data_IF_851886404756
#
_entry.id   IF_851886404756
#
_cell.length_a   1.000
_cell.length_b   1.000
_cell.length_c   1.000
_cell.angle_alpha   90.00
_cell.angle_beta   90.00
_cell.angle_gamma   90.00
#
_symmetry.space_group_name_H-M   'P 1'
#
loop_
_entity.id
_entity.type
_entity.pdbx_description
1 polymer ?
#
# COMPACT_ATOMS: atom_id res chain seq x y z
N UNK A 1 -17.16 -20.71 -4.87
CA UNK A 1 -16.16 -20.39 -3.90
C UNK A 1 -14.59 -19.81 -4.16
N UNK A 2 -14.45 -19.30 -5.33
CA UNK A 2 -13.81 -18.92 -5.90
C UNK A 2 -13.68 -17.24 -5.34
N UNK A 3 -14.39 -16.82 -5.05
CA UNK A 3 -14.54 -15.60 -4.16
C UNK A 3 -13.55 -15.54 -2.90
N UNK A 4 -13.92 -16.77 -2.33
CA UNK A 4 -13.30 -16.59 -1.06
C UNK A 4 -11.92 -16.99 -1.16
N UNK A 5 -11.29 -17.77 -1.68
CA UNK A 5 -10.33 -17.80 -2.29
C UNK A 5 -9.19 -16.88 -2.64
N UNK A 6 -10.19 -16.17 -3.75
CA UNK A 6 -9.32 -14.88 -4.15
C UNK A 6 -9.23 -14.08 -3.08
N UNK A 7 -10.09 -13.16 -2.14
CA UNK A 7 -9.93 -12.50 -1.00
C UNK A 7 -8.71 -13.28 0.11
N UNK A 8 -8.51 -14.27 0.03
CA UNK A 8 -7.05 -15.14 0.86
C UNK A 8 -6.53 -14.76 0.33
N UNK A 9 -6.32 -14.94 -0.72
CA UNK A 9 -5.21 -14.59 -1.71
C UNK A 9 -4.26 -13.03 -1.70
N UNK A 10 -5.39 -12.47 -1.63
CA UNK A 10 -5.31 -10.75 -2.14
C UNK A 10 -4.91 -10.82 -0.39
N UNK A 11 -5.27 -10.66 0.55
CA UNK A 11 -4.53 -10.82 1.93
C UNK A 11 -2.80 -11.00 2.65
N UNK A 12 -2.76 -12.61 2.18
CA UNK A 12 -1.65 -13.27 1.95
C UNK A 12 -0.80 -12.49 0.97
N UNK A 13 -0.84 -11.87 0.20
CA UNK A 13 -0.29 -11.53 -0.71
C UNK A 13 0.32 -9.96 -0.58
N UNK A 14 -0.62 -8.95 0.11
CA UNK A 14 -0.38 -8.15 0.98
C UNK A 14 0.46 -8.56 2.40
N UNK A 15 0.31 -9.23 3.16
CA UNK A 15 1.42 -9.77 4.09
C UNK A 15 2.70 -10.08 3.46
N UNK A 16 2.75 -10.65 2.83
CA UNK A 16 4.01 -11.34 1.99
C UNK A 16 5.07 -10.06 1.68
N UNK A 17 4.49 -9.51 0.81
CA UNK A 17 4.78 -7.92 0.54
C UNK A 17 5.14 -7.04 1.92
N UNK A 18 4.70 -7.15 2.76
CA UNK A 18 5.14 -5.94 4.08
C UNK A 18 6.28 -7.45 5.05
N UNK A 19 6.28 -8.60 4.74
CA UNK A 19 7.21 -9.46 5.46
C UNK A 19 8.97 -9.67 4.89
N UNK A 20 8.35 -9.62 3.89
CA UNK A 20 9.71 -10.02 2.60
C UNK A 20 10.43 -8.58 2.10
N UNK A 21 10.02 -7.74 2.48
CA UNK A 21 10.31 -6.33 2.07
C UNK A 21 10.83 -4.95 3.06
N UNK A 22 10.92 -5.87 4.00
CA UNK A 22 11.22 -4.89 5.40
C UNK A 22 10.09 -3.87 5.15
N UNK A 23 9.09 -3.95 5.65
CA UNK A 23 7.65 -2.93 5.75
C UNK A 23 7.22 -3.59 7.05
N UNK A 24 6.14 -2.45 7.80
CA UNK A 24 5.93 -3.15 8.89
C UNK A 24 4.04 -1.94 8.57
N UNK A 25 3.18 -2.71 9.67
CA UNK A 25 1.96 -2.20 10.04
C UNK A 25 2.36 -1.60 10.92
N UNK A 26 1.60 -0.16 11.21
CA UNK A 26 1.94 0.34 12.69
C UNK A 26 0.33 0.28 13.11
N UNK A 27 -0.21 0.86 14.18
CA UNK A 27 -1.26 0.94 14.33
C UNK A 27 -1.41 2.24 15.49
N UNK A 28 -2.49 2.63 15.38
CA UNK A 28 -2.25 3.87 16.89
C UNK A 28 -3.87 3.66 17.46
N UNK A 29 -4.23 3.39 18.70
CA UNK A 29 -5.80 3.88 18.68
C UNK A 29 -6.50 5.05 18.87
N UNK A 30 -7.64 5.30 18.26
CA UNK A 30 -8.50 6.37 18.41
C UNK A 30 -9.47 6.56 19.22
N UNK A 31 -9.88 7.66 19.57
CA UNK A 31 -11.21 7.54 20.62
C UNK A 31 -11.70 9.26 20.72
N UNK A 32 -12.83 9.29 20.08
CA UNK A 32 -13.28 10.60 19.96
C UNK A 32 -14.77 10.32 21.40
N UNK A 33 -14.07 11.40 22.25
CA UNK A 33 -15.03 11.45 23.57
C UNK A 33 -16.10 12.32 23.41
N UNK A 34 -16.56 12.89 22.45
CA UNK A 34 -17.68 13.82 22.18
C UNK A 34 -18.97 12.99 21.36
N UNK A 35 -18.28 11.60 20.34
CA UNK A 35 -19.51 10.73 19.67
C UNK A 35 -19.26 9.07 20.55
N UNK A 36 -18.59 9.28 21.19
CA UNK A 36 -17.94 7.83 22.09
C UNK A 36 -17.38 6.75 21.18
N UNK A 37 -16.70 7.33 19.91
CA UNK A 37 -16.19 6.25 18.99
C UNK A 37 -14.95 5.69 19.45
N UNK A 38 -14.73 4.60 19.18
CA UNK A 38 -13.63 4.23 19.30
C UNK A 38 -13.17 3.23 18.41
N UNK A 39 -11.86 3.52 17.44
CA UNK A 39 -11.50 2.76 16.06
C UNK A 39 -9.88 2.59 16.82
N UNK A 40 -9.24 2.02 15.51
CA UNK A 40 -7.86 2.05 15.38
C UNK A 40 -7.73 2.28 13.87
N UNK A 41 -6.41 3.27 13.50
CA UNK A 41 -5.88 3.77 12.34
C UNK A 41 -4.48 2.66 11.80
N UNK A 42 -4.81 2.42 10.85
CA UNK A 42 -3.80 1.22 10.44
C UNK A 42 -2.78 2.44 9.35
N UNK A 43 -1.88 1.67 9.02
CA UNK A 43 -0.84 2.12 7.99
C UNK A 43 0.79 1.22 7.86
N UNK A 44 0.53 1.35 6.65
CA UNK A 44 2.49 0.86 6.37
C UNK A 44 3.34 1.42 5.86
N UNK A 45 4.22 0.89 6.95
CA UNK A 45 5.88 2.06 6.68
C UNK A 45 6.96 1.37 6.34
N UNK A 46 7.97 1.60 5.59
CA UNK A 46 9.39 1.24 5.46
C UNK A 46 9.82 1.59 7.06
N UNK A 47 10.60 0.37 7.63
CA UNK A 47 11.21 -0.31 8.85
C UNK A 47 12.61 1.07 8.57
N UNK A 48 12.82 0.78 7.73
CA UNK A 48 14.45 1.56 7.56
C UNK A 48 14.12 3.11 7.52
N UNK A 49 13.24 3.88 6.41
CA UNK A 49 12.96 5.26 6.57
C UNK A 49 12.42 5.52 7.53
N UNK A 50 11.13 4.36 7.81
CA UNK A 50 9.82 4.99 9.03
C UNK A 50 9.25 5.90 8.06
N UNK A 51 8.87 6.19 6.68
CA UNK A 51 8.09 6.97 6.39
C UNK A 51 6.76 5.81 5.92
N UNK A 52 5.70 6.75 5.67
CA UNK A 52 4.52 6.07 5.50
C UNK A 52 4.35 5.45 4.28
N UNK A 53 3.87 4.48 4.11
CA UNK A 53 3.82 4.02 2.32
C UNK A 53 2.00 4.36 1.96
N UNK A 54 1.37 3.99 2.74
CA UNK A 54 0.16 3.45 2.35
C UNK A 54 -0.62 4.14 3.69
N UNK A 55 -2.46 4.03 4.00
CA UNK A 55 -3.12 4.91 5.17
C UNK A 55 -4.27 3.67 4.62
N UNK A 56 -4.35 2.54 5.35
CA UNK A 56 -4.94 1.17 5.34
C UNK A 56 -6.51 1.74 5.92
N UNK A 57 -6.36 2.49 6.57
CA UNK A 57 -7.73 3.30 7.29
C UNK A 57 -8.38 4.38 6.93
N UNK A 58 -9.19 4.47 6.20
CA UNK A 58 -9.62 5.58 5.51
C UNK A 58 -10.71 6.61 6.43
N UNK A 59 -9.79 7.86 6.89
CA UNK A 59 -11.14 8.84 8.11
C UNK A 59 -11.43 8.32 9.01
N UNK A 60 -10.21 7.77 9.68
CA UNK A 60 -10.05 6.54 10.78
C UNK A 60 -10.97 5.43 11.21
N UNK A 61 -11.85 5.21 9.83
CA UNK A 61 -12.48 3.83 10.02
C UNK A 61 -11.70 2.42 9.87
N UNK A 62 -11.76 1.26 10.15
CA UNK A 62 -11.78 0.17 9.51
C UNK A 62 -11.59 0.29 8.04
N UNK A 63 -10.27 -0.41 7.76
CA UNK A 63 -10.13 -0.92 6.74
C UNK A 63 -10.72 -1.72 5.65
N UNK A 64 -10.60 -1.99 4.44
CA UNK A 64 -11.97 -2.73 3.73
C UNK A 64 -11.15 -3.65 2.79
N UNK A 65 -11.98 -4.75 2.00
CA UNK A 65 -11.30 -4.92 0.82
C UNK A 65 -10.62 -4.19 -0.15
N UNK A 66 -11.56 -3.24 -0.16
CA UNK A 66 -10.61 -2.27 -1.51
C UNK A 66 -9.77 -1.62 -0.98
N UNK A 67 -9.58 -1.19 0.10
CA UNK A 67 -8.37 -0.65 1.01
C UNK A 67 -6.55 -1.87 0.92
N UNK A 68 -7.28 -2.79 1.05
CA UNK A 68 -6.24 -3.75 0.69
C UNK A 68 -6.01 -4.68 -0.61
N UNK A 69 -7.01 -4.11 -1.51
CA UNK A 69 -6.33 -3.56 -2.97
C UNK A 69 -5.45 -2.51 -3.26
N UNK A 70 -5.80 -1.76 -2.79
CA UNK A 70 -5.00 -0.22 -3.04
C UNK A 70 -3.90 -0.72 -2.52
N UNK A 71 -3.73 -0.77 -1.00
CA UNK A 71 -2.04 -1.30 -0.36
C UNK A 71 -1.89 -1.93 -1.59
N UNK A 72 -1.83 -2.98 -1.71
CA UNK A 72 -0.90 -3.97 -2.73
C UNK A 72 -0.34 -3.10 -3.69
N UNK A 73 -1.18 -2.46 -4.49
CA UNK A 73 -0.70 -1.63 -5.75
C UNK A 73 0.40 -0.49 -5.25
N UNK A 74 -0.08 0.10 -3.95
CA UNK A 74 0.96 1.19 -3.43
C UNK A 74 2.39 0.57 -2.67
N UNK A 75 2.03 -0.31 -2.51
CA UNK A 75 3.40 -1.06 -2.12
C UNK A 75 3.90 -1.69 -2.78
N UNK A 76 3.32 -2.41 -3.87
CA UNK A 76 4.34 -2.78 -5.06
C UNK A 76 4.91 -1.28 -5.61
N UNK A 77 4.25 -0.20 -5.55
CA UNK A 77 4.35 0.70 -6.72
C UNK A 77 5.96 1.36 -5.66
N UNK A 78 5.39 1.37 -4.66
CA UNK A 78 6.89 1.78 -3.54
C UNK A 78 8.20 0.96 -3.69
N UNK A 79 7.96 -0.43 -3.96
CA UNK A 79 9.22 -1.27 -4.05
C UNK A 79 9.56 -1.29 -5.29
N UNK A 80 9.05 -0.87 -6.16
CA UNK A 80 9.80 -0.76 -7.96
C UNK A 80 10.51 0.56 -8.09
N UNK A 81 10.00 1.34 -7.29
CA UNK A 81 10.41 2.96 -7.26
C UNK A 81 11.57 2.70 -6.40
N UNK A 82 11.95 1.73 -5.30
CA UNK A 82 13.21 2.08 -4.23
C UNK A 82 14.19 1.22 -5.03
N UNK A 83 13.95 0.39 -5.91
CA UNK A 83 14.83 -0.25 -7.05
C UNK A 83 15.34 0.52 -8.13
N UNK A 84 14.76 1.71 -8.54
CA UNK A 84 15.20 2.96 -9.16
C UNK A 84 16.62 3.40 -8.76
N UNK A 85 17.58 2.91 -8.66
CA UNK A 85 18.88 3.36 -8.13
C UNK A 85 19.49 4.47 -9.32
N UNK A 86 19.35 4.10 -10.66
CA UNK A 86 20.26 4.71 -12.26
C UNK A 86 18.96 5.32 -12.62
N UNK A 87 19.73 6.03 -13.49
CA UNK A 87 18.91 6.70 -14.41
C UNK A 87 18.50 6.49 -15.48
N UNK A 88 18.96 5.14 -15.53
CA UNK A 88 19.03 4.08 -16.51
C UNK A 88 17.68 3.33 -16.29
N UNK A 89 17.69 3.15 -15.11
CA UNK A 89 16.54 2.11 -14.16
C UNK A 89 14.91 3.61 -14.65
N UNK A 90 15.43 4.53 -14.53
CA UNK A 90 14.31 5.52 -14.69
C UNK A 90 13.50 5.34 -15.87
N UNK A 91 14.71 5.63 -16.89
CA UNK A 91 14.52 5.55 -18.50
C UNK A 91 13.67 4.51 -18.88
N UNK A 92 14.13 3.25 -18.26
CA UNK A 92 12.97 2.37 -18.59
C UNK A 92 11.82 2.39 -18.10
N UNK A 93 11.64 2.56 -17.21
CA UNK A 93 10.45 2.49 -16.37
C UNK A 93 9.59 3.50 -17.06
N UNK A 94 10.30 5.00 -17.60
CA UNK A 94 9.41 6.19 -18.52
C UNK A 94 8.87 5.19 -19.84
N UNK A 95 9.85 4.27 -20.03
CA UNK A 95 9.48 3.59 -21.84
C UNK A 95 8.33 2.59 -21.55
N UNK A 96 8.00 1.93 -20.47
CA UNK A 96 6.81 0.86 -19.96
C UNK A 96 5.63 1.71 -19.49
N UNK A 97 5.78 2.81 -19.17
CA UNK A 97 4.65 3.51 -18.10
C UNK A 97 4.34 4.79 -18.80
N UNK A 98 4.91 5.48 -19.53
CA UNK A 98 4.70 6.48 -20.50
C UNK A 98 3.95 6.53 -21.21
N UNK A 99 2.74 7.76 -21.57
CA UNK A 99 1.78 7.22 -22.49
C UNK A 99 2.19 8.24 -23.43
N UNK A 100 2.68 7.46 -25.10
CA UNK A 100 2.65 8.60 -25.97
C UNK A 100 1.66 9.51 -25.92
N UNK A 101 1.56 10.77 -26.53
CA UNK A 101 0.62 11.64 -26.74
C UNK A 101 0.20 11.36 -28.15
N UNK A 102 -0.84 11.20 -28.40
CA UNK A 102 -1.44 11.69 -30.34
C UNK A 102 -1.59 12.79 -30.54
N UNK A 103 -0.61 13.33 -31.23
CA UNK A 103 -0.71 14.51 -31.82
C UNK A 103 -1.81 14.45 -32.65
N UNK A 104 -2.69 14.95 -32.90
CA UNK A 104 -3.61 15.04 -33.95
C UNK A 104 -3.33 15.87 -34.98
#
# INVERSE_FOLDING_TARGET
MLRKETLMNKYKKLIELIENNGLEIQSKECYDSQSAWHGEELWIVDKKKQNKIFDLSLNGYCFNDNSVEKAIEEVEKYLLLQKMDTFDDFKQWVKKNAKPQKNA
#
